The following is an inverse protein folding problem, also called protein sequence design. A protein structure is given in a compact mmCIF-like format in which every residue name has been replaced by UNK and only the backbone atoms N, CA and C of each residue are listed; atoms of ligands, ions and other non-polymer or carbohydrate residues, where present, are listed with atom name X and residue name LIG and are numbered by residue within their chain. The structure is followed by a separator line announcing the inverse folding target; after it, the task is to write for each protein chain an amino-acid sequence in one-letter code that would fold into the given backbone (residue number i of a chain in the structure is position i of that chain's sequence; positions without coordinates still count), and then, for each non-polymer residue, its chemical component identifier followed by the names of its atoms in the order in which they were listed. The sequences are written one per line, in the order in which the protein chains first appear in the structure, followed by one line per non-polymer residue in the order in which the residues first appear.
data_IF_669071444531
#
_entry.id   IF_669071444531
#
_cell.length_a   1.000
_cell.length_b   1.000
_cell.length_c   1.000
_cell.angle_alpha   90.00
_cell.angle_beta   90.00
_cell.angle_gamma   90.00
#
_symmetry.space_group_name_H-M   'P 1'
#
loop_
_entity.id
_entity.type
_entity.pdbx_description
1 polymer ?
#
# COMPACT_ATOMS: atom_id res chain seq x y z
N UNK A 1 -4.45 -17.35 5.10
CA UNK A 1 -4.51 -16.31 6.17
C UNK A 1 -2.87 -16.17 6.29
N UNK A 2 -2.11 -15.47 6.66
CA UNK A 2 -0.79 -15.27 7.10
C UNK A 2 -0.81 -13.96 8.30
N UNK A 3 0.11 -14.96 9.26
CA UNK A 3 -0.05 -13.74 10.72
C UNK A 3 1.59 -12.70 9.84
N UNK A 4 1.88 -11.80 9.87
CA UNK A 4 2.67 -10.87 10.24
C UNK A 4 3.01 -10.11 10.93
N UNK A 5 4.18 -9.80 11.24
CA UNK A 5 4.92 -9.03 12.26
C UNK A 5 5.59 -8.01 10.77
N UNK A 6 5.59 -6.59 11.38
CA UNK A 6 6.17 -5.16 10.82
C UNK A 6 6.82 -4.56 11.74
N UNK A 7 8.01 -4.04 11.50
CA UNK A 7 8.88 -3.09 12.39
C UNK A 7 8.63 -1.48 11.57
N UNK A 8 7.66 -0.36 11.91
CA UNK A 8 8.17 0.75 11.89
C UNK A 8 8.29 1.45 12.75
N UNK A 9 9.17 2.59 12.23
CA UNK A 9 9.69 3.74 13.54
C UNK A 9 10.15 2.80 14.86
N UNK A 10 10.14 2.09 14.98
CA UNK A 10 10.35 1.40 16.65
C UNK A 10 9.29 0.64 16.94
N UNK A 11 8.39 0.76 16.60
CA UNK A 11 6.88 0.15 17.14
C UNK A 11 6.79 -1.67 16.14
N UNK A 12 6.07 -2.27 17.01
CA UNK A 12 5.57 -3.31 16.18
C UNK A 12 4.38 -3.47 16.02
N UNK A 13 4.00 -4.04 14.72
CA UNK A 13 2.91 -4.42 14.70
C UNK A 13 2.12 -5.27 13.90
N UNK A 14 1.29 -5.82 14.09
CA UNK A 14 0.93 -7.74 13.47
C UNK A 14 -0.76 -7.23 13.27
N UNK A 15 -0.36 -7.97 11.64
CA UNK A 15 -1.58 -7.88 10.72
C UNK A 15 -1.75 -9.51 10.48
N UNK A 16 -2.75 -9.92 10.03
CA UNK A 16 -3.44 -10.85 9.49
C UNK A 16 -4.03 -10.12 7.91
N UNK A 17 -3.18 -10.90 6.93
CA UNK A 17 -3.26 -11.11 5.57
C UNK A 17 -3.84 -11.79 5.18
N UNK A 18 -5.00 -11.89 3.58
CA UNK A 18 -5.31 -13.12 3.18
C UNK A 18 -3.89 -13.98 2.46
N UNK A 19 -3.84 -14.83 1.92
CA UNK A 19 -2.54 -15.63 1.30
C UNK A 19 -2.31 -15.35 0.00
N UNK A 20 -3.13 -14.64 -0.77
CA UNK A 20 -3.24 -14.44 -1.93
C UNK A 20 -2.63 -13.01 -2.21
N UNK A 21 -2.92 -12.01 -1.17
CA UNK A 21 -3.25 -10.71 -0.70
C UNK A 21 -1.14 -10.73 -0.30
N UNK A 22 -1.05 -11.62 0.37
CA UNK A 22 0.30 -11.48 0.80
C UNK A 22 1.28 -11.66 -0.22
N UNK A 23 1.20 -12.90 -1.23
CA UNK A 23 1.84 -13.22 -2.28
C UNK A 23 2.65 -11.59 -3.18
N UNK A 24 1.15 -10.79 -3.30
CA UNK A 24 1.20 -10.21 -3.85
C UNK A 24 2.17 -8.62 -3.20
N UNK A 25 2.15 -8.53 -2.08
CA UNK A 25 2.70 -7.41 -1.26
C UNK A 25 4.09 -7.66 -0.50
N UNK A 26 4.47 -9.11 -0.56
CA UNK A 26 5.82 -9.27 -0.27
C UNK A 26 6.57 -8.67 0.03
N UNK A 27 6.70 -8.49 -1.46
CA UNK A 27 8.38 -7.67 -1.67
C UNK A 27 8.24 -6.15 -1.33
N UNK A 28 7.34 -5.54 -0.87
CA UNK A 28 7.12 -4.38 -0.33
C UNK A 28 6.88 -4.51 1.05
N UNK A 29 6.55 -5.30 1.71
CA UNK A 29 6.66 -5.60 3.13
C UNK A 29 7.92 -6.18 3.62
N UNK A 30 9.05 -6.14 2.45
CA UNK A 30 10.25 -6.56 2.93
C UNK A 30 10.88 -5.41 2.99
N UNK A 31 10.97 -4.13 2.11
CA UNK A 31 11.13 -3.34 2.49
C UNK A 31 10.46 -2.08 3.41
N UNK A 32 9.39 -1.94 3.65
CA UNK A 32 8.73 -1.63 4.98
C UNK A 32 9.21 -2.14 6.44
N UNK A 33 10.16 -2.96 6.41
CA UNK A 33 10.53 -3.76 7.85
C UNK A 33 11.38 -2.71 8.66
N UNK A 34 12.40 -1.68 8.02
CA UNK A 34 13.09 -0.71 8.10
C UNK A 34 12.36 0.84 7.43
N UNK A 35 11.87 1.20 7.83
CA UNK A 35 11.81 2.24 6.33
C UNK A 35 12.31 3.44 7.29
N UNK A 36 12.84 4.16 6.59
CA UNK A 36 12.86 5.57 7.01
C UNK A 36 11.75 6.47 6.83
N UNK A 37 11.46 7.67 7.80
CA UNK A 37 10.23 8.95 7.42
C UNK A 37 10.82 9.16 6.29
N UNK A 38 11.37 9.51 5.10
CA UNK A 38 11.49 9.49 3.90
C UNK A 38 10.85 8.75 3.27
N UNK A 39 10.90 7.39 3.25
CA UNK A 39 10.61 6.27 2.57
C UNK A 39 9.38 6.06 2.70
N UNK A 40 8.48 5.91 4.02
CA UNK A 40 7.12 5.84 4.94
C UNK A 40 6.54 7.44 4.13
N UNK A 41 6.88 8.35 3.74
CA UNK A 41 6.48 9.80 3.49
C UNK A 41 6.02 9.48 1.77
N UNK A 42 7.57 9.09 0.92
CA UNK A 42 7.12 8.38 -0.42
C UNK A 42 6.11 7.31 -0.50
N UNK A 43 6.20 6.53 0.03
CA UNK A 43 5.03 5.36 0.23
C UNK A 43 3.74 5.99 0.26
N UNK A 44 3.02 6.72 1.04
CA UNK A 44 1.64 7.17 1.16
C UNK A 44 1.52 8.00 0.00
N UNK A 45 2.82 9.03 -0.22
CA UNK A 45 2.76 9.85 -1.47
C UNK A 45 1.96 9.39 -2.61
N UNK A 46 3.08 8.09 -3.30
CA UNK A 46 3.04 7.37 -4.16
C UNK A 46 1.51 6.38 -4.37
N UNK A 47 0.85 5.93 -3.34
CA UNK A 47 -0.47 5.43 -3.09
C UNK A 47 -1.37 6.16 -3.28
N UNK A 48 -1.23 7.44 -2.17
CA UNK A 48 -2.49 8.44 -2.68
C UNK A 48 -2.32 9.22 -4.45
N UNK A 49 -1.05 9.36 -4.94
CA UNK A 49 -1.11 9.43 -6.13
C UNK A 49 -1.97 8.53 -7.06
N UNK A 50 -1.64 7.23 -6.87
CA UNK A 50 -2.30 5.85 -7.82
C UNK A 50 -3.94 5.91 -7.23
N UNK A 51 -3.94 6.10 -5.98
CA UNK A 51 -5.68 6.22 -6.12
C UNK A 51 -6.41 7.74 -6.61
N UNK A 52 -5.58 8.79 -6.46
CA UNK A 52 -6.02 9.79 -7.36
C UNK A 52 -6.22 9.59 -8.84
N UNK A 53 -5.48 9.19 -9.39
CA UNK A 53 -4.97 8.76 -10.94
C UNK A 53 -6.45 7.58 -10.98
N UNK A 54 -6.51 6.69 -10.02
CA UNK A 54 -7.63 5.85 -10.68
C UNK A 54 -9.11 6.29 -10.42
N UNK A 55 -9.35 7.24 -9.32
CA UNK A 55 -10.30 8.32 -9.21
C UNK A 55 -10.85 8.88 -10.55
N UNK A 56 -9.86 9.62 -10.90
CA UNK A 56 -9.68 10.79 -11.88
C UNK A 56 -10.39 9.66 -13.32
N UNK A 57 -9.60 8.03 -13.46
CA UNK A 57 -9.97 7.17 -14.53
C UNK A 57 -11.42 7.17 -14.33
N UNK A 58 -11.72 6.56 -13.21
CA UNK A 58 -13.26 6.61 -13.01
C UNK A 58 -14.11 7.69 -13.40
N UNK A 59 -13.64 8.90 -13.03
CA UNK A 59 -14.49 9.95 -12.94
C UNK A 59 -15.02 10.30 -14.45
N UNK A 60 -13.69 9.90 -15.43
CA UNK A 60 -13.68 10.11 -16.89
C UNK A 60 -14.41 8.73 -17.90
N UNK A 61 -14.26 7.81 -17.10
CA UNK A 61 -15.41 6.88 -17.47
C UNK A 61 -16.63 7.11 -17.69
N UNK A 62 -17.10 7.46 -16.57
CA UNK A 62 -18.35 7.81 -15.65
C UNK A 62 -19.09 9.43 -16.73
N UNK A 63 -18.36 9.75 -17.52
CA UNK A 63 -18.44 10.96 -18.65
C UNK A 63 -18.55 11.06 -19.77
N UNK A 64 -18.54 9.90 -20.25
CA UNK A 64 -18.20 9.22 -21.71
C UNK A 64 -19.05 8.32 -21.86
N UNK A 65 -19.83 7.89 -21.37
CA UNK A 65 -21.15 7.32 -21.55
C UNK A 65 -22.47 7.75 -21.56
N UNK A 66 -22.59 9.45 -22.07
CA UNK A 66 -23.56 10.30 -22.42
C UNK A 66 -23.84 10.15 -23.88
#
# INVERSE_FOLDING_TARGET
MKKISLKVMGEKFEINLEDEFFEYVKEDLLRLQNPTPKELLFLILEKDKKEYELLKKIENFGRGGE
#
